data_IF_807929641001
#
_entry.id   IF_807929641001
#
_cell.length_a   1.000
_cell.length_b   1.000
_cell.length_c   1.000
_cell.angle_alpha   90.00
_cell.angle_beta   90.00
_cell.angle_gamma   90.00
#
_symmetry.space_group_name_H-M   'P 1'
#
loop_
_entity.id
_entity.type
_entity.pdbx_description
1 polymer ?
#
# COMPACT_ATOMS: atom_id res chain seq x y z
N UNK A 1 -43.86 13.62 -34.35
CA UNK A 1 -43.27 12.57 -34.49
C UNK A 1 -41.99 12.47 -35.22
N UNK A 2 -41.85 13.45 -36.24
CA UNK A 2 -40.69 13.65 -37.28
C UNK A 2 -39.47 13.68 -36.17
N UNK A 3 -39.20 14.60 -35.42
CA UNK A 3 -38.46 14.92 -34.63
C UNK A 3 -37.93 13.98 -33.72
N UNK A 4 -38.49 12.98 -33.07
CA UNK A 4 -38.61 12.51 -32.06
C UNK A 4 -38.13 11.01 -32.83
N UNK A 5 -38.23 10.80 -34.04
CA UNK A 5 -38.05 9.85 -34.84
C UNK A 5 -36.34 10.26 -35.80
N UNK A 6 -36.62 11.13 -35.28
CA UNK A 6 -34.63 11.65 -35.75
C UNK A 6 -33.96 11.64 -35.32
N UNK A 7 -34.21 12.38 -33.56
CA UNK A 7 -33.41 11.74 -32.44
C UNK A 7 -33.47 10.32 -32.24
N UNK A 8 -34.42 9.49 -32.15
CA UNK A 8 -34.26 8.29 -32.16
C UNK A 8 -33.09 7.57 -33.03
N UNK A 9 -32.92 7.91 -34.36
CA UNK A 9 -31.83 7.77 -35.73
C UNK A 9 -30.49 8.09 -34.77
N UNK A 10 -30.20 9.35 -34.66
CA UNK A 10 -28.90 9.82 -34.28
C UNK A 10 -28.76 8.92 -33.19
N UNK A 11 -29.56 8.79 -32.39
CA UNK A 11 -28.94 7.90 -30.74
C UNK A 11 -28.31 6.38 -31.51
N UNK A 12 -29.05 5.65 -32.53
CA UNK A 12 -28.91 4.62 -32.86
C UNK A 12 -27.37 4.98 -33.54
N UNK A 13 -27.19 5.44 -34.52
CA UNK A 13 -25.78 5.88 -35.04
C UNK A 13 -25.03 6.53 -34.38
N UNK A 14 -24.82 6.73 -32.96
CA UNK A 14 -24.41 7.23 -32.11
C UNK A 14 -23.71 5.82 -30.90
N UNK A 15 -24.96 5.02 -30.87
CA UNK A 15 -24.40 4.03 -30.15
C UNK A 15 -23.69 2.98 -30.92
N UNK A 16 -24.27 2.51 -32.28
CA UNK A 16 -23.45 1.96 -33.27
C UNK A 16 -21.86 2.75 -33.34
N UNK A 17 -21.92 4.18 -33.94
CA UNK A 17 -20.22 4.31 -34.17
C UNK A 17 -19.39 4.30 -32.81
N UNK A 18 -20.20 4.47 -31.50
CA UNK A 18 -19.02 4.38 -30.27
C UNK A 18 -18.76 2.78 -29.78
N UNK A 19 -19.89 2.04 -30.25
CA UNK A 19 -19.55 -0.07 -30.23
C UNK A 19 -18.43 0.12 -31.54
N UNK A 20 -18.66 0.58 -32.37
CA UNK A 20 -17.34 0.47 -33.32
C UNK A 20 -16.14 1.25 -33.19
N UNK A 21 -15.95 1.93 -32.39
CA UNK A 21 -14.80 2.79 -31.68
C UNK A 21 -14.28 2.19 -30.98
N UNK A 22 -14.98 1.05 -29.99
CA UNK A 22 -14.55 0.76 -28.87
C UNK A 22 -14.33 -0.70 -29.15
N UNK A 23 -15.14 -1.17 -30.04
CA UNK A 23 -14.63 -2.95 -30.29
C UNK A 23 -14.13 -3.27 -31.73
N UNK A 24 -14.03 -2.20 -32.60
CA UNK A 24 -13.21 -1.91 -34.00
C UNK A 24 -11.76 -1.94 -33.06
N UNK A 25 -11.70 -1.84 -32.36
CA UNK A 25 -9.87 -1.79 -31.68
C UNK A 25 -9.40 0.04 -32.54
N UNK A 26 -9.89 0.44 -32.86
CA UNK A 26 -9.78 2.49 -32.93
C UNK A 26 -9.40 2.77 -31.13
N UNK A 27 -10.03 2.13 -29.86
CA UNK A 27 -9.59 3.00 -28.85
C UNK A 27 -8.16 2.42 -28.76
N UNK A 28 -6.91 3.00 -28.17
CA UNK A 28 -6.13 2.74 -27.49
C UNK A 28 -6.11 1.95 -26.24
N UNK A 29 -5.88 1.00 -25.64
CA UNK A 29 -5.43 0.40 -24.80
C UNK A 29 -3.99 0.38 -24.05
N UNK A 30 -3.02 1.42 -25.02
CA UNK A 30 -1.42 1.27 -24.49
C UNK A 30 -1.56 2.29 -23.78
N UNK A 31 -0.97 2.13 -22.54
CA UNK A 31 -0.70 3.21 -21.47
C UNK A 31 0.24 4.40 -21.21
N UNK A 32 1.03 4.62 -22.44
CA UNK A 32 1.83 5.45 -23.28
C UNK A 32 1.03 6.70 -23.53
N UNK A 33 -0.62 6.41 -23.70
CA UNK A 33 -1.69 7.45 -24.23
C UNK A 33 -2.46 7.84 -23.68
N UNK A 34 -2.68 9.01 -23.48
CA UNK A 34 -4.31 9.23 -22.45
C UNK A 34 -5.29 9.14 -23.17
N UNK A 35 -6.54 8.79 -22.16
CA UNK A 35 -7.74 8.82 -22.54
C UNK A 35 -8.31 10.16 -23.40
N UNK A 36 -8.59 9.73 -24.28
CA UNK A 36 -9.64 10.64 -24.81
C UNK A 36 -10.69 11.74 -23.83
N UNK A 37 -10.48 13.01 -23.46
CA UNK A 37 -11.16 13.72 -22.55
C UNK A 37 -12.31 13.58 -21.88
N UNK A 38 -13.09 12.86 -22.86
CA UNK A 38 -14.30 12.40 -22.53
C UNK A 38 -14.80 11.04 -21.76
N UNK A 39 -13.44 10.05 -22.12
CA UNK A 39 -13.77 9.01 -21.77
C UNK A 39 -12.71 9.07 -19.92
N UNK A 40 -12.05 9.65 -19.82
CA UNK A 40 -11.21 10.29 -18.99
C UNK A 40 -12.50 11.13 -17.75
N UNK A 41 -13.17 11.99 -18.29
CA UNK A 41 -14.03 12.60 -17.39
C UNK A 41 -14.82 11.37 -16.98
N UNK A 42 -15.89 10.22 -17.80
CA UNK A 42 -16.40 9.61 -17.18
C UNK A 42 -15.75 8.87 -16.14
N UNK A 43 -14.80 8.17 -16.39
CA UNK A 43 -14.43 7.15 -15.85
C UNK A 43 -13.45 8.07 -13.97
N UNK A 44 -13.46 8.68 -14.15
CA UNK A 44 -13.25 9.73 -12.94
C UNK A 44 -14.76 9.78 -12.14
N UNK A 45 -15.67 10.22 -12.90
CA UNK A 45 -17.19 9.77 -12.13
C UNK A 45 -17.20 8.75 -11.65
N UNK A 46 -17.63 7.55 -12.69
CA UNK A 46 -17.60 6.42 -11.77
C UNK A 46 -17.04 5.85 -11.06
N UNK A 47 -15.33 6.49 -11.05
CA UNK A 47 -14.92 5.48 -9.32
C UNK A 47 -14.68 6.75 -8.92
N UNK A 48 -15.31 7.93 -8.47
CA UNK A 48 -15.81 8.67 -7.65
C UNK A 48 -16.84 8.15 -6.94
N UNK A 49 -17.83 8.21 -7.91
CA UNK A 49 -19.69 7.59 -7.49
C UNK A 49 -19.50 6.11 -6.53
N UNK A 50 -18.37 5.20 -7.18
CA UNK A 50 -18.57 4.18 -6.50
C UNK A 50 -17.83 3.68 -5.39
N UNK A 51 -16.80 4.98 -5.14
CA UNK A 51 -16.24 5.17 -4.18
C UNK A 51 -17.10 5.52 -2.71
N UNK A 52 -17.73 6.76 -2.91
CA UNK A 52 -18.28 7.15 -2.08
C UNK A 52 -19.75 6.28 -1.81
N UNK A 53 -20.20 5.28 -2.74
CA UNK A 53 -21.13 4.67 -2.13
C UNK A 53 -21.06 3.48 -1.72
N UNK A 54 -19.51 3.23 -1.28
CA UNK A 54 -19.54 1.80 -1.11
C UNK A 54 -18.62 2.20 0.27
N UNK A 55 -18.32 3.26 0.22
CA UNK A 55 -17.19 3.47 1.53
C UNK A 55 -17.75 4.10 2.98
N UNK A 56 -18.21 2.53 3.95
CA UNK A 56 -19.08 2.54 4.22
C UNK A 56 -18.61 2.09 5.91
N UNK A 57 -17.56 1.73 6.18
CA UNK A 57 -16.76 0.88 7.12
C UNK A 57 -16.62 1.91 8.03
N UNK A 58 -16.88 1.87 9.24
CA UNK A 58 -16.45 2.76 10.49
C UNK A 58 -15.35 2.88 10.99
N UNK A 59 -15.15 4.01 11.18
CA UNK A 59 -13.36 4.49 11.58
C UNK A 59 -13.21 3.86 13.17
N UNK A 60 -12.58 2.80 13.20
CA UNK A 60 -12.11 2.71 14.58
C UNK A 60 -11.96 3.48 15.51
N UNK A 61 -12.50 3.79 16.98
CA UNK A 61 -12.09 4.73 18.19
C UNK A 61 -10.92 5.04 18.76
N UNK A 62 -9.96 4.34 18.55
CA UNK A 62 -8.48 4.67 18.16
C UNK A 62 -7.74 5.26 17.12
N UNK A 63 -8.30 5.55 16.10
CA UNK A 63 -7.58 5.75 14.92
C UNK A 63 -6.52 7.07 15.02
N UNK A 64 -6.90 8.07 16.04
CA UNK A 64 -6.15 9.21 16.14
C UNK A 64 -4.50 8.86 17.13
N UNK A 65 -4.45 7.78 17.58
CA UNK A 65 -3.71 7.14 18.19
C UNK A 65 -1.86 7.40 17.36
N UNK A 66 -1.60 8.56 18.52
CA UNK A 66 -0.35 8.02 18.00
C UNK A 66 0.27 6.70 17.74
N UNK A 67 0.34 6.08 18.37
CA UNK A 67 0.88 4.49 17.86
C UNK A 67 0.30 3.95 16.75
N UNK A 68 -0.89 3.97 16.76
CA UNK A 68 -1.48 3.40 15.33
C UNK A 68 -0.89 4.53 14.30
N UNK A 69 -1.10 5.70 13.96
CA UNK A 69 -0.06 6.07 13.06
C UNK A 69 1.30 5.81 12.87
N UNK A 70 2.26 5.66 13.85
CA UNK A 70 3.71 5.06 13.56
C UNK A 70 3.83 3.67 12.86
N UNK A 71 2.38 2.54 13.51
CA UNK A 71 2.63 1.38 12.90
C UNK A 71 1.92 1.82 11.20
N UNK A 72 0.93 2.35 11.20
CA UNK A 72 0.43 3.08 9.57
C UNK A 72 1.51 3.30 8.82
N UNK A 73 2.68 3.97 9.73
CA UNK A 73 3.56 4.33 8.21
C UNK A 73 4.74 3.07 8.07
N UNK A 74 4.76 2.08 9.11
CA UNK A 74 5.53 0.69 8.75
C UNK A 74 4.43 0.17 7.62
N UNK A 75 3.26 -0.26 8.08
CA UNK A 75 2.55 -1.03 7.20
C UNK A 75 2.73 -0.21 5.80
N UNK A 76 2.19 1.07 5.78
CA UNK A 76 2.75 1.99 4.29
C UNK A 76 3.85 1.63 3.55
N UNK A 77 5.47 1.32 4.21
CA UNK A 77 6.10 1.29 3.71
C UNK A 77 6.39 -0.67 3.28
N UNK A 78 6.16 -1.31 4.39
CA UNK A 78 5.65 -2.74 3.84
C UNK A 78 5.33 -3.58 3.22
N UNK A 79 4.08 -3.10 2.88
CA UNK A 79 2.77 -2.93 1.89
C UNK A 79 3.37 -2.54 -0.13
N UNK A 80 4.59 -1.87 0.23
CA UNK A 80 5.10 -1.06 -0.84
C UNK A 80 4.34 -0.21 -1.47
N UNK A 81 3.57 0.84 -0.63
CA UNK A 81 2.76 1.55 -0.94
C UNK A 81 3.78 2.94 -0.99
N UNK A 82 4.88 3.19 -0.91
CA UNK A 82 5.77 3.85 -1.21
C UNK A 82 6.66 4.13 -2.68
N UNK A 83 6.43 2.66 -3.06
CA UNK A 83 7.03 2.54 -4.51
C UNK A 83 6.43 3.18 -5.70
N UNK A 84 4.66 3.22 -5.37
CA UNK A 84 4.04 3.86 -6.55
C UNK A 84 3.90 5.54 -5.89
N UNK A 85 4.07 5.91 -4.65
CA UNK A 85 2.73 7.07 -3.94
C UNK A 85 4.03 7.93 -3.49
N UNK A 86 5.58 7.79 -3.51
CA UNK A 86 6.47 8.11 -2.61
C UNK A 86 6.17 8.23 -1.36
N UNK A 87 7.25 8.62 -0.22
CA UNK A 87 7.36 9.10 0.95
C UNK A 87 7.85 10.07 1.67
N UNK A 88 7.63 10.54 2.84
CA UNK A 88 8.39 11.42 3.50
C UNK A 88 9.86 11.50 3.36
N UNK A 89 10.91 12.56 2.83
CA UNK A 89 12.06 12.30 2.05
C UNK A 89 12.54 11.40 0.78
N UNK A 90 11.42 10.76 0.11
CA UNK A 90 11.83 9.51 -0.43
C UNK A 90 10.74 9.95 -1.88
N UNK A 91 11.18 9.73 -2.89
CA UNK A 91 10.25 9.83 -4.34
C UNK A 91 9.97 8.20 -4.47
N UNK A 92 8.82 8.28 -5.60
CA UNK A 92 8.59 7.11 -5.93
C UNK A 92 9.54 6.26 -6.84
N UNK A 93 9.02 4.73 -7.03
CA UNK A 93 10.22 4.11 -7.92
C UNK A 93 9.80 4.71 -9.25
N UNK A 94 10.86 4.29 -10.18
CA UNK A 94 10.53 4.90 -11.72
C UNK A 94 10.09 4.04 -12.02
N UNK A 95 9.44 2.55 -12.16
CA UNK A 95 8.40 2.04 -12.91
C UNK A 95 7.28 2.80 -12.94
N UNK A 96 7.12 3.33 -11.32
CA UNK A 96 5.55 3.69 -11.05
C UNK A 96 5.50 4.89 -12.55
N UNK A 97 6.49 5.85 -13.01
CA UNK A 97 5.93 6.81 -13.81
C UNK A 97 5.30 5.95 -15.10
N UNK A 98 5.35 4.49 -15.67
CA UNK A 98 4.86 3.46 -16.47
C UNK A 98 3.31 3.65 -15.90
N UNK A 99 3.09 3.54 -14.78
CA UNK A 99 1.41 3.35 -14.65
C UNK A 99 0.56 4.62 -15.35
N UNK A 100 -0.40 4.01 -15.90
CA UNK A 100 -1.30 4.84 -16.35
C UNK A 100 -2.51 4.50 -15.93
N UNK A 101 -3.67 5.21 -15.12
CA UNK A 101 -3.73 6.79 -14.81
C UNK A 101 -2.51 6.89 -13.92
N UNK A 102 -1.44 7.73 -13.83
CA UNK A 102 -0.32 7.69 -12.82
C UNK A 102 -0.78 7.71 -11.31
N UNK A 103 -0.36 7.28 -10.69
CA UNK A 103 -0.41 7.08 -9.05
C UNK A 103 -0.09 8.45 -8.74
N UNK A 104 -1.63 9.30 -7.85
CA UNK A 104 -1.55 10.64 -7.20
C UNK A 104 -0.41 10.74 -6.41
N UNK A 105 0.14 11.81 -6.14
CA UNK A 105 0.44 12.26 -4.96
C UNK A 105 -0.91 12.30 -3.58
N UNK A 106 -0.28 11.76 -2.64
CA UNK A 106 -1.15 11.68 -1.77
C UNK A 106 -1.09 12.55 -0.40
N UNK A 107 -0.68 13.79 -0.52
CA UNK A 107 -0.71 14.73 -0.22
C UNK A 107 -1.50 15.58 -0.49
N UNK A 108 -1.58 15.55 -1.95
CA UNK A 108 -3.38 16.30 -2.50
C UNK A 108 -4.04 15.74 -2.93
N UNK A 109 -4.11 14.19 -2.37
CA UNK A 109 -5.42 13.46 -2.15
C UNK A 109 -6.37 12.88 -1.33
N UNK A 110 -5.27 12.91 -0.29
CA UNK A 110 -5.65 12.45 1.15
C UNK A 110 -6.73 13.15 1.79
N UNK A 111 -6.30 14.93 1.25
CA UNK A 111 -6.89 15.68 2.33
C UNK A 111 -8.48 15.69 2.03
N UNK A 112 -8.71 15.69 0.42
CA UNK A 112 -10.20 15.32 -0.27
C UNK A 112 -11.07 14.53 0.49
N UNK A 113 -9.85 13.31 0.85
CA UNK A 113 -10.84 12.52 1.15
C UNK A 113 -11.10 12.28 2.82
N UNK A 114 -12.42 11.19 2.63
CA UNK A 114 -12.92 10.58 4.11
C UNK A 114 -12.07 9.84 4.40
N UNK A 115 -11.96 9.14 5.74
CA UNK A 115 -10.73 7.99 5.81
C UNK A 115 -11.87 6.86 5.82
N UNK A 116 -13.26 6.73 5.55
CA UNK A 116 -13.89 5.63 5.14
C UNK A 116 -13.72 5.29 3.70
N UNK A 117 -13.74 6.05 2.76
CA UNK A 117 -13.30 6.10 1.58
C UNK A 117 -11.77 5.80 1.07
N UNK A 118 -10.58 6.19 2.35
CA UNK A 118 -9.23 5.84 1.77
C UNK A 118 -9.57 4.69 2.63
N UNK A 119 -9.74 4.19 3.28
CA UNK A 119 -10.03 2.26 3.68
C UNK A 119 -9.96 1.68 2.42
N UNK A 120 -11.41 2.19 2.11
CA UNK A 120 -11.97 1.47 1.21
C UNK A 120 -10.95 1.05 -0.39
N UNK A 121 -10.53 2.30 -0.70
CA UNK A 121 -9.56 2.48 -1.59
C UNK A 121 -8.57 1.39 -1.21
N UNK A 122 -8.11 1.61 -0.39
CA UNK A 122 -6.97 0.44 -0.55
C UNK A 122 -7.08 -0.75 0.07
N UNK A 123 -8.21 -1.27 1.03
CA UNK A 123 -9.00 -2.56 0.69
C UNK A 123 -9.65 -3.13 -0.65
N UNK A 124 -10.06 -2.51 -1.62
CA UNK A 124 -10.33 -2.64 -2.72
C UNK A 124 -9.91 -2.89 -3.98
N UNK A 125 -8.43 -2.11 -3.69
CA UNK A 125 -8.42 -1.08 -5.08
C UNK A 125 -8.74 -0.23 -5.70
N UNK A 126 -8.29 -0.58 -7.26
CA UNK A 126 -9.30 0.83 -7.97
C UNK A 126 -8.92 0.14 -9.59
N UNK A 127 -10.19 -0.95 -9.89
CA UNK A 127 -10.21 -1.88 -10.97
C UNK A 127 -9.68 -0.47 -12.48
N UNK A 128 -8.83 -1.52 -13.19
CA UNK A 128 -8.14 -0.57 -14.55
C UNK A 128 -7.25 0.51 -14.13
N UNK A 129 -6.53 0.64 -13.17
CA UNK A 129 -5.80 1.25 -12.79
C UNK A 129 -4.32 0.08 -12.49
N UNK A 130 -3.21 0.88 -11.98
CA UNK A 130 -2.44 0.37 -11.07
C UNK A 130 -2.52 0.13 -9.81
N UNK A 131 -3.43 0.55 -9.16
CA UNK A 131 -3.92 0.83 -7.33
C UNK A 131 -4.11 -0.84 -7.12
N UNK A 132 -3.47 -1.84 -6.50
CA UNK A 132 -4.18 -2.65 -6.11
C UNK A 132 -4.99 -3.08 -4.93
N UNK A 133 -5.85 -4.24 -5.26
CA UNK A 133 -6.45 -4.58 -3.59
C UNK A 133 -5.53 -5.14 -2.60
N UNK A 134 -5.35 -4.75 -1.67
CA UNK A 134 -4.33 -5.01 -0.45
C UNK A 134 -5.49 -6.25 0.69
N UNK A 135 -6.43 -6.02 0.75
CA UNK A 135 -7.27 -6.77 1.73
C UNK A 135 -7.37 -8.28 1.39
N UNK A 136 -7.28 -8.05 -0.47
CA UNK A 136 -7.31 -10.04 -0.41
C UNK A 136 -5.73 -10.60 -0.74
N UNK A 137 -4.35 -10.10 -0.80
CA UNK A 137 -3.54 -10.07 -0.70
C UNK A 137 -3.01 -10.00 0.92
N UNK A 138 -3.48 -10.09 1.68
CA UNK A 138 -3.01 -10.58 3.20
C UNK A 138 -3.03 -8.93 4.08
N UNK A 139 -3.35 -7.54 3.89
CA UNK A 139 -3.51 -6.68 4.78
C UNK A 139 -4.88 -6.77 5.79
N UNK A 140 -4.49 -6.92 6.64
CA UNK A 140 -6.21 -7.00 7.32
C UNK A 140 -6.16 -5.37 7.47
N UNK A 141 -7.93 -5.47 7.95
CA UNK A 141 -8.34 -4.21 8.41
C UNK A 141 -7.80 -3.49 9.19
N UNK A 142 -7.35 -3.87 10.21
CA UNK A 142 -6.63 -3.21 11.35
C UNK A 142 -5.47 -2.86 10.91
N UNK A 143 -4.42 -2.83 9.95
CA UNK A 143 -3.58 -2.57 9.19
C UNK A 143 -3.94 -1.37 8.39
N UNK A 144 -4.72 -2.00 7.21
CA UNK A 144 -5.29 -0.98 6.37
C UNK A 144 -5.94 0.84 7.65
N UNK A 145 -6.64 0.44 8.80
CA UNK A 145 -7.17 1.60 9.20
C UNK A 145 -5.55 2.26 9.93
N UNK A 146 -4.35 1.69 10.29
CA UNK A 146 -3.17 2.28 10.92
C UNK A 146 -2.82 3.19 9.29
N UNK A 147 -2.57 2.43 8.17
CA UNK A 147 -2.16 3.49 7.02
C UNK A 147 -3.03 4.30 6.93
N UNK A 148 -4.29 4.48 6.92
CA UNK A 148 -5.09 5.60 6.80
C UNK A 148 -4.92 6.44 7.88
N UNK A 149 -5.01 6.00 8.83
CA UNK A 149 -3.96 7.03 10.40
C UNK A 149 -2.89 7.77 9.90
N UNK A 150 -1.92 7.30 9.25
CA UNK A 150 -0.70 7.66 8.76
C UNK A 150 -0.97 8.69 7.53
N UNK A 151 -1.73 8.04 6.85
CA UNK A 151 -2.10 9.42 5.59
C UNK A 151 -2.24 10.62 5.88
N UNK A 152 -3.66 10.52 6.88
CA UNK A 152 -4.27 11.94 7.07
C UNK A 152 -3.30 12.59 8.25
N UNK A 153 -2.30 11.88 8.64
CA UNK A 153 -1.07 13.26 9.43
C UNK A 153 0.14 13.27 8.45
N UNK A 154 -0.03 12.25 6.70
CA UNK A 154 1.69 12.71 6.07
C UNK A 154 1.95 13.92 5.68
N UNK A 155 1.10 14.74 5.38
CA UNK A 155 1.62 16.55 5.20
C UNK A 155 2.82 17.07 6.71
N UNK A 156 2.21 16.08 7.79
CA UNK A 156 2.90 16.94 8.34
C UNK A 156 4.17 16.10 9.41
N UNK A 157 4.29 14.62 9.06
CA UNK A 157 5.61 13.72 8.69
C UNK A 157 6.46 14.35 8.45
N UNK A 158 7.27 14.10 9.51
CA UNK A 158 8.79 14.46 9.11
C UNK A 158 9.88 13.58 8.55
N UNK A 159 10.56 13.20 7.22
CA UNK A 159 11.54 12.59 6.71
C UNK A 159 12.43 11.51 7.87
N UNK A 160 13.02 12.32 9.64
CA UNK A 160 13.45 11.64 10.23
C UNK A 160 12.41 10.78 10.80
N UNK A 161 11.20 11.18 11.07
CA UNK A 161 10.22 10.88 11.95
C UNK A 161 9.49 9.51 11.36
N UNK A 162 9.26 9.41 9.77
CA UNK A 162 8.96 8.31 8.62
C UNK A 162 10.63 6.83 9.04
N UNK A 163 11.62 7.75 8.51
CA UNK A 163 12.67 6.42 8.81
C UNK A 163 13.03 5.95 10.02
N UNK A 164 12.47 6.45 10.97
CA UNK A 164 12.53 6.02 12.28
C UNK A 164 11.37 5.15 12.64
N UNK A 165 10.02 5.36 12.20
CA UNK A 165 8.86 4.43 12.42
C UNK A 165 9.03 3.45 11.33
N UNK A 166 9.79 3.36 10.24
CA UNK A 166 9.94 2.56 8.94
C UNK A 166 11.14 1.54 9.40
N UNK A 167 11.90 1.90 10.14
CA UNK A 167 13.13 0.80 10.47
C UNK A 167 13.13 -0.47 10.56
N UNK A 168 13.63 -1.37 9.62
CA UNK A 168 13.28 -2.79 10.55
C UNK A 168 13.65 -3.23 11.75
N UNK A 169 13.02 -3.83 12.39
CA UNK A 169 13.33 -4.54 14.01
C UNK A 169 15.11 -5.02 13.48
N UNK A 170 15.49 -4.68 14.62
CA UNK A 170 16.97 -5.02 14.89
C UNK A 170 16.62 -6.44 14.89
N UNK A 171 17.89 -7.44 14.03
CA UNK A 171 18.00 -8.74 13.83
C UNK A 171 18.03 -9.23 15.03
N UNK A 172 17.45 -10.47 15.29
CA UNK A 172 17.51 -11.11 16.66
C UNK A 172 19.16 -11.17 16.97
N UNK A 173 19.81 -10.73 18.73
CA UNK A 173 20.76 -11.29 18.69
C UNK A 173 21.24 -12.74 18.33
N UNK A 174 22.73 -12.52 18.23
CA UNK A 174 23.31 -13.93 18.17
C UNK A 174 22.52 -15.30 19.07
N UNK A 175 22.29 -16.35 18.91
CA UNK A 175 22.47 -16.96 19.88
C UNK A 175 23.58 -17.12 21.08
N UNK A 176 23.58 -16.68 22.18
CA UNK A 176 24.82 -16.57 23.11
C UNK A 176 25.92 -17.86 23.09
N UNK A 177 26.59 -17.72 22.77
CA UNK A 177 27.90 -18.90 22.83
C UNK A 177 27.41 -19.50 23.75
N UNK A 178 27.33 -21.46 23.70
CA UNK A 178 27.63 -22.39 24.74
C UNK A 178 28.18 -22.26 25.96
N UNK A 179 27.31 -22.34 26.80
CA UNK A 179 28.33 -22.33 28.43
C UNK A 179 29.43 -22.58 28.02
N UNK A 180 30.55 -22.41 28.41
CA UNK A 180 31.72 -23.06 28.36
C UNK A 180 31.71 -24.14 29.47
N UNK A 181 32.20 -25.86 28.56
CA UNK A 181 31.72 -27.01 29.72
C UNK A 181 32.55 -26.02 30.91
N UNK A 182 32.28 -27.40 31.68
CA UNK A 182 33.02 -26.60 33.12
C UNK A 182 34.17 -27.85 32.79
N UNK A 183 35.44 -27.25 33.52
CA UNK A 183 36.67 -27.29 32.80
C UNK A 183 36.90 -28.92 34.08
N UNK A 184 37.17 -29.97 33.56
CA UNK A 184 37.37 -31.18 34.42
C UNK A 184 38.33 -31.04 35.41
N UNK A 185 38.17 -31.33 36.62
CA UNK A 185 39.24 -31.16 37.79
C UNK A 185 40.75 -32.11 37.08
N UNK A 186 41.79 -31.32 37.84
CA UNK A 186 43.34 -31.63 37.30
C UNK A 186 43.30 -33.46 37.63
N UNK A 187 43.57 -33.79 37.26
CA UNK A 187 43.92 -35.33 37.11
C UNK A 187 44.93 -35.44 38.29
N UNK A 188 44.44 -36.20 39.13
CA UNK A 188 44.94 -36.50 40.50
C UNK A 188 46.60 -36.74 40.38
N UNK A 189 47.36 -36.14 40.97
CA UNK A 189 49.26 -36.07 41.20
C UNK A 189 49.40 -37.72 41.54
N UNK A 190 50.68 -38.29 41.23
CA UNK A 190 51.02 -39.52 40.88
C UNK A 190 51.03 -39.52 42.56
N UNK A 191 50.13 -40.86 43.29
CA UNK A 191 50.56 -41.46 44.76
C UNK A 191 51.98 -41.55 44.69
N UNK A 192 52.31 -40.95 45.94
CA UNK A 192 53.59 -41.18 46.37
C UNK A 192 53.82 -42.63 47.12
N UNK A 193 54.74 -43.60 46.59
CA UNK A 193 54.57 -45.19 47.08
C UNK A 193 55.52 -44.66 48.35
N UNK A 194 54.96 -46.15 49.68
CA UNK A 194 54.99 -46.23 50.88
C UNK A 194 56.80 -46.15 51.20
N UNK A 195 57.03 -45.51 51.91
CA UNK A 195 58.26 -46.18 53.01
C UNK A 195 58.61 -47.55 53.31
N UNK A 196 59.20 -47.92 52.53
CA UNK A 196 59.95 -49.07 53.66
C UNK A 196 60.85 -48.71 54.55
N UNK A 197 60.40 -49.50 56.02
CA UNK A 197 61.04 -49.67 57.17
C UNK A 197 61.97 -50.80 56.60
N UNK A 198 63.48 -50.63 57.37
CA UNK A 198 64.19 -51.65 57.91
C UNK A 198 64.72 -50.75 59.27
#
# INVERSE_FOLDING_TARGET
MRLLAAIGVLAIIGVFGAALYFFGGFYSVAGTQEDPAIVHWALVQVRTASIVRHARDPQPADFDDPANVQKGAHEFDEHGCANCHGAPGGNWQKFSEGIHPDPPDLKDVVPERTPAQLFWVIKNGINMTGMPSFGPIGATDEDIWQIVAFLKKLPNVSEADYKAWTKPPAPPAPPAPPAAAPTPPPADAPATPPAQNQ
#
